data_IF_923398646505
#
_entry.id   IF_923398646505
#
_cell.length_a   1.000
_cell.length_b   1.000
_cell.length_c   1.000
_cell.angle_alpha   90.00
_cell.angle_beta   90.00
_cell.angle_gamma   90.00
#
_symmetry.space_group_name_H-M   'P 1'
#
loop_
_entity.id
_entity.type
_entity.pdbx_description
1 polymer ?
#
# COMPACT_ATOMS: atom_id res chain seq x y z
N UNK A 1 44.37 -56.47 56.38
CA UNK A 1 44.81 -55.44 55.59
C UNK A 1 44.56 -54.90 54.79
N UNK A 2 43.65 -53.67 54.94
CA UNK A 2 44.51 -52.43 55.47
C UNK A 2 44.45 -51.91 54.37
N UNK A 3 44.05 -51.01 53.38
CA UNK A 3 43.13 -49.73 54.18
C UNK A 3 42.47 -48.93 52.59
N UNK A 4 41.57 -47.89 53.49
CA UNK A 4 40.68 -47.16 52.54
C UNK A 4 41.34 -46.24 51.36
N UNK A 5 40.20 -45.66 50.31
CA UNK A 5 39.98 -44.49 50.66
C UNK A 5 38.37 -44.24 49.62
N UNK A 6 37.28 -43.60 50.15
CA UNK A 6 35.94 -42.92 49.78
C UNK A 6 36.03 -41.93 48.75
N UNK A 7 35.57 -42.02 47.53
CA UNK A 7 34.91 -40.84 47.30
C UNK A 7 33.31 -40.95 46.61
N UNK A 8 32.55 -40.83 47.17
CA UNK A 8 31.42 -40.84 46.60
C UNK A 8 30.70 -38.95 46.72
N UNK A 9 30.14 -39.11 45.16
CA UNK A 9 29.77 -37.50 44.93
C UNK A 9 28.45 -38.03 44.21
N UNK A 10 27.36 -37.85 45.06
CA UNK A 10 25.99 -37.52 44.75
C UNK A 10 26.07 -36.15 43.74
N UNK A 11 25.90 -36.02 42.80
CA UNK A 11 25.55 -35.40 41.51
C UNK A 11 24.18 -35.35 41.75
N UNK A 12 23.54 -33.63 42.43
CA UNK A 12 21.99 -33.67 42.43
C UNK A 12 21.62 -33.22 41.03
N UNK A 13 20.35 -33.75 40.30
CA UNK A 13 19.94 -33.20 39.16
C UNK A 13 19.49 -32.14 39.01
N UNK A 14 20.07 -31.18 38.43
CA UNK A 14 20.07 -29.98 37.82
C UNK A 14 18.56 -29.78 37.17
N UNK A 15 17.31 -29.27 37.16
CA UNK A 15 16.07 -29.28 36.44
C UNK A 15 16.43 -28.98 35.43
N UNK A 16 16.44 -29.59 34.20
CA UNK A 16 17.12 -28.60 32.61
C UNK A 16 15.38 -28.00 33.11
N UNK A 17 15.79 -27.01 32.41
CA UNK A 17 14.61 -25.82 31.92
C UNK A 17 14.46 -26.43 30.32
N UNK A 18 13.04 -26.71 29.94
CA UNK A 18 12.74 -26.98 29.32
C UNK A 18 12.56 -25.42 27.85
N UNK A 19 13.86 -25.24 27.69
CA UNK A 19 13.68 -24.31 26.55
C UNK A 19 13.42 -24.34 25.30
N UNK A 20 12.60 -25.76 24.79
CA UNK A 20 11.96 -26.13 23.78
C UNK A 20 10.50 -25.65 23.95
N UNK A 21 10.06 -25.58 24.89
CA UNK A 21 8.46 -25.15 25.06
C UNK A 21 8.39 -23.88 24.91
N UNK A 22 9.48 -23.13 25.17
CA UNK A 22 9.35 -21.77 24.78
C UNK A 22 9.77 -21.28 23.90
N UNK A 23 10.55 -22.08 23.05
CA UNK A 23 10.89 -22.03 21.42
C UNK A 23 9.76 -22.19 20.77
N UNK A 24 8.70 -23.08 20.90
CA UNK A 24 7.58 -24.25 19.93
C UNK A 24 6.55 -22.28 20.24
N UNK A 25 6.41 -21.71 21.82
CA UNK A 25 5.38 -21.03 21.75
C UNK A 25 5.32 -19.94 21.26
N UNK A 26 6.78 -19.76 22.14
CA UNK A 26 7.12 -17.97 20.29
C UNK A 26 7.20 -18.19 19.24
N UNK A 27 7.34 -19.27 18.46
CA UNK A 27 6.97 -19.65 17.02
C UNK A 27 5.84 -19.60 16.77
N UNK A 28 4.99 -20.19 17.74
CA UNK A 28 3.29 -20.32 17.44
C UNK A 28 2.71 -19.26 17.38
N UNK A 29 3.33 -18.11 18.37
CA UNK A 29 2.43 -16.52 18.93
C UNK A 29 2.91 -16.00 17.61
N UNK A 30 4.24 -15.92 17.31
CA UNK A 30 4.64 -14.85 15.95
C UNK A 30 4.07 -15.13 14.62
N UNK A 31 3.82 -16.67 14.56
CA UNK A 31 2.95 -16.71 13.21
C UNK A 31 0.99 -16.66 13.52
N UNK A 32 0.88 -16.64 14.92
CA UNK A 32 -0.34 -16.47 14.75
C UNK A 32 -0.79 -14.71 14.39
N UNK A 33 0.12 -13.91 14.92
CA UNK A 33 0.15 -12.48 15.09
C UNK A 33 1.00 -12.01 13.40
N UNK A 34 1.19 -12.82 12.65
CA UNK A 34 1.30 -12.92 10.94
C UNK A 34 0.12 -13.10 9.96
N UNK A 35 -1.20 -13.61 10.71
CA UNK A 35 -2.01 -13.49 9.98
C UNK A 35 -2.87 -12.36 9.20
N UNK A 36 -3.60 -12.56 8.26
CA UNK A 36 -4.40 -11.41 7.38
C UNK A 36 -5.55 -10.97 7.94
N UNK A 37 -5.97 -9.70 7.83
CA UNK A 37 -6.47 -8.80 8.35
C UNK A 37 -7.86 -9.55 9.03
N UNK A 38 -8.40 -9.25 10.02
CA UNK A 38 -9.18 -9.57 10.64
C UNK A 38 -10.33 -8.53 11.15
N UNK A 39 -11.62 -8.51 11.13
CA UNK A 39 -12.65 -7.67 11.80
C UNK A 39 -12.07 -6.74 12.90
N UNK A 40 -11.46 -7.20 13.85
CA UNK A 40 -10.52 -6.48 14.62
C UNK A 40 -9.76 -5.21 13.60
N UNK A 41 -9.51 -5.86 12.81
CA UNK A 41 -7.71 -4.84 11.94
C UNK A 41 -8.78 -3.45 11.56
N UNK A 42 -10.77 -3.82 10.80
CA UNK A 42 -10.69 -2.75 10.91
C UNK A 42 -12.14 -2.07 11.63
N UNK A 43 -12.45 -2.50 12.66
CA UNK A 43 -12.75 -1.57 13.82
C UNK A 43 -11.82 -0.12 13.97
N UNK A 44 -10.86 -0.18 13.58
CA UNK A 44 -9.88 0.68 13.69
C UNK A 44 -9.71 1.97 12.68
N UNK A 45 -10.71 1.61 12.00
CA UNK A 45 -10.69 3.03 10.40
C UNK A 45 -11.95 3.81 11.32
N UNK A 46 -11.66 4.98 10.26
CA UNK A 46 -12.36 6.18 10.95
C UNK A 46 -13.76 6.31 10.78
N UNK A 47 -13.78 5.82 9.29
CA UNK A 47 -15.61 5.49 8.40
C UNK A 47 -16.39 4.42 8.93
N UNK A 48 -17.29 4.56 8.32
CA UNK A 48 -18.38 3.40 7.87
C UNK A 48 -18.12 3.04 6.85
N UNK A 49 -18.82 2.02 6.14
CA UNK A 49 -19.18 1.65 4.38
C UNK A 49 -19.83 2.62 4.61
N UNK A 50 -21.38 2.77 5.24
CA UNK A 50 -22.79 3.87 4.91
C UNK A 50 -22.16 4.97 4.40
N UNK A 51 -21.08 5.49 5.01
CA UNK A 51 -19.98 6.86 4.81
C UNK A 51 -20.07 7.01 3.07
N UNK A 52 -19.61 5.89 2.42
CA UNK A 52 -19.18 5.80 1.42
C UNK A 52 -20.21 5.28 0.25
N UNK A 53 -21.11 5.31 0.25
CA UNK A 53 -22.15 4.76 -0.49
C UNK A 53 -22.68 6.42 -1.41
N UNK A 54 -22.41 6.02 -2.63
CA UNK A 54 -23.25 7.31 -3.61
C UNK A 54 -24.83 7.74 -3.16
N UNK A 55 -24.74 8.83 -2.80
CA UNK A 55 -26.37 8.98 -3.06
C UNK A 55 -26.64 9.01 -4.57
N UNK A 56 -27.83 8.18 -4.84
CA UNK A 56 -28.69 8.07 -5.97
C UNK A 56 -29.02 9.40 -6.57
N UNK A 57 -29.61 10.07 -6.16
CA UNK A 57 -29.60 11.52 -6.55
C UNK A 57 -29.07 12.44 -6.87
N UNK A 58 -27.37 12.46 -6.72
CA UNK A 58 -26.36 12.73 -7.03
C UNK A 58 -26.38 13.71 -8.05
N UNK A 59 -26.40 15.18 -8.27
CA UNK A 59 -26.40 15.45 -9.18
C UNK A 59 -24.72 15.10 -10.19
N UNK A 60 -24.78 14.74 -11.27
CA UNK A 60 -23.20 15.26 -12.39
C UNK A 60 -22.31 16.15 -11.90
N UNK A 61 -20.79 16.48 -11.42
CA UNK A 61 -20.19 17.21 -11.74
C UNK A 61 -19.59 17.33 -13.13
N UNK A 62 -19.85 19.06 -13.39
CA UNK A 62 -19.42 19.31 -15.00
C UNK A 62 -17.85 20.11 -14.84
N UNK A 63 -16.60 19.80 -13.66
CA UNK A 63 -15.65 19.64 -13.52
C UNK A 63 -14.97 18.99 -14.26
N UNK A 64 -13.89 19.37 -15.40
CA UNK A 64 -12.68 18.68 -15.71
C UNK A 64 -11.76 17.66 -15.17
N UNK A 65 -12.00 16.27 -15.13
CA UNK A 65 -11.27 15.82 -13.87
C UNK A 65 -10.52 15.17 -14.89
N UNK A 66 -8.73 15.32 -15.02
CA UNK A 66 -8.31 14.38 -15.61
C UNK A 66 -7.96 12.70 -15.32
N UNK A 67 -8.42 11.73 -15.76
CA UNK A 67 -8.09 10.42 -15.36
C UNK A 67 -7.24 9.15 -16.20
N UNK A 68 -6.11 9.02 -15.61
CA UNK A 68 -5.04 8.07 -15.76
C UNK A 68 -5.18 6.82 -15.99
N UNK A 69 -6.43 6.01 -16.67
CA UNK A 69 -6.90 5.01 -16.70
C UNK A 69 -5.36 3.70 -17.05
N UNK A 70 -4.15 4.11 -17.28
CA UNK A 70 -3.54 2.87 -17.60
C UNK A 70 -3.39 1.98 -16.72
N UNK A 71 -2.69 0.88 -16.44
CA UNK A 71 -2.34 0.25 -15.52
C UNK A 71 -1.23 0.02 -15.09
N UNK A 72 -0.33 -0.35 -13.85
CA UNK A 72 0.64 0.20 -13.45
C UNK A 72 1.93 -0.47 -14.49
N UNK A 73 3.37 0.18 -14.39
CA UNK A 73 4.33 -0.05 -15.29
C UNK A 73 4.03 0.14 -16.48
N UNK A 74 3.34 1.09 -17.22
CA UNK A 74 3.24 1.74 -18.66
C UNK A 74 3.65 3.48 -18.40
N UNK A 75 4.11 4.26 -16.87
CA UNK A 75 4.47 5.22 -17.67
C UNK A 75 3.56 6.34 -16.42
N UNK A 76 2.88 5.32 -15.45
CA UNK A 76 1.97 6.28 -14.58
C UNK A 76 2.78 7.30 -13.54
N UNK A 77 3.68 7.17 -13.20
CA UNK A 77 4.41 8.01 -12.09
C UNK A 77 5.26 9.53 -13.07
N UNK A 78 5.38 8.94 -14.17
CA UNK A 78 6.32 9.90 -15.24
C UNK A 78 4.95 10.70 -15.49
N UNK A 79 3.73 10.07 -15.53
CA UNK A 79 2.43 10.86 -16.38
C UNK A 79 2.20 12.18 -15.00
N UNK A 80 2.26 11.29 -13.74
CA UNK A 80 2.26 12.03 -12.42
C UNK A 80 2.73 13.60 -12.57
N UNK A 81 3.99 12.85 -12.68
CA UNK A 81 4.92 14.39 -12.24
C UNK A 81 5.28 15.28 -13.75
N UNK A 82 4.42 14.77 -14.84
CA UNK A 82 3.99 15.60 -15.95
C UNK A 82 2.84 16.58 -15.54
N UNK A 83 1.48 16.07 -15.28
CA UNK A 83 0.88 16.69 -14.51
C UNK A 83 0.41 17.58 -12.92
N UNK A 84 1.53 17.65 -12.85
CA UNK A 84 2.06 17.74 -11.51
C UNK A 84 3.22 19.61 -11.70
N UNK A 85 3.33 19.23 -13.09
CA UNK A 85 4.59 20.08 -13.72
C UNK A 85 3.26 20.83 -14.35
N UNK A 86 2.32 20.78 -14.78
CA UNK A 86 1.04 21.90 -15.22
C UNK A 86 0.56 21.93 -14.50
N UNK A 87 0.53 22.19 -12.70
CA UNK A 87 -0.03 22.64 -11.87
C UNK A 87 -0.98 21.97 -11.02
N UNK A 88 -1.54 20.51 -11.59
CA UNK A 88 -2.54 19.61 -11.68
C UNK A 88 -1.91 19.62 -10.26
N UNK A 89 -3.00 19.25 -9.65
CA UNK A 89 -2.96 17.86 -8.39
C UNK A 89 -3.60 16.75 -8.14
N UNK A 90 -2.51 16.04 -7.82
CA UNK A 90 -2.84 13.97 -8.75
C UNK A 90 -2.56 13.46 -7.68
N UNK A 91 -3.71 12.71 -7.68
CA UNK A 91 -3.49 11.32 -6.50
C UNK A 91 -3.01 9.74 -7.31
N UNK A 92 -1.83 9.71 -7.21
CA UNK A 92 -1.51 8.03 -7.60
C UNK A 92 -1.07 7.84 -6.21
N UNK A 93 -0.50 6.35 -6.44
CA UNK A 93 -1.23 4.90 -5.56
C UNK A 93 -0.91 5.68 -4.36
N UNK A 94 0.27 6.03 -3.74
CA UNK A 94 0.71 6.49 -2.09
C UNK A 94 -0.06 7.43 -1.52
N UNK A 95 -0.47 8.72 -2.34
CA UNK A 95 -1.68 9.64 -1.73
C UNK A 95 -3.17 8.79 -1.79
N UNK A 96 -3.50 7.97 -2.45
CA UNK A 96 -4.43 7.18 -2.46
C UNK A 96 -4.82 6.56 -1.59
N UNK A 97 -3.20 5.63 -1.07
CA UNK A 97 -3.51 4.77 0.23
C UNK A 97 -3.47 5.54 1.31
N UNK A 98 -2.51 7.06 1.46
CA UNK A 98 -2.63 7.93 2.38
C UNK A 98 -4.05 8.37 3.05
N UNK A 99 -4.70 8.57 2.02
CA UNK A 99 -5.97 9.50 2.41
C UNK A 99 -7.21 9.00 2.45
N UNK A 100 -7.34 7.42 1.56
CA UNK A 100 -8.84 6.92 1.59
C UNK A 100 -8.98 5.14 1.84
N UNK A 101 -7.68 4.94 2.78
CA UNK A 101 -7.74 3.49 2.92
C UNK A 101 -9.11 2.44 3.38
N UNK A 102 -9.24 3.23 4.32
CA UNK A 102 -11.11 2.89 4.55
C UNK A 102 -12.05 2.78 3.39
N UNK A 103 -11.86 3.58 3.07
CA UNK A 103 -13.28 3.60 1.32
C UNK A 103 -12.76 2.64 0.67
N UNK A 104 -11.12 2.41 0.05
CA UNK A 104 -10.75 1.10 -0.64
C UNK A 104 -10.94 -0.64 0.03
N UNK A 105 -10.54 -0.58 1.48
CA UNK A 105 -10.96 -1.56 2.57
C UNK A 105 -12.56 -2.08 1.91
N UNK A 106 -13.17 -0.83 2.20
CA UNK A 106 -14.93 -1.16 1.80
C UNK A 106 -15.15 -1.58 1.24
N UNK A 107 -14.96 -0.82 0.33
CA UNK A 107 -14.99 -1.25 -1.58
C UNK A 107 -14.78 -2.35 -2.11
N UNK A 108 -13.48 -2.69 -1.86
CA UNK A 108 -12.81 -3.84 -2.35
C UNK A 108 -12.98 -5.37 -1.45
N UNK A 109 -13.65 -5.51 -0.23
CA UNK A 109 -14.54 -6.10 0.25
C UNK A 109 -16.01 -6.50 0.03
N UNK A 110 -16.56 -5.69 -1.14
CA UNK A 110 -18.15 -5.51 -1.32
C UNK A 110 -18.79 -5.17 0.02
N UNK A 111 -18.42 -3.98 0.67
CA UNK A 111 -19.07 -3.79 1.55
C UNK A 111 -19.34 -2.35 1.26
N UNK A 112 -19.79 -1.61 -0.13
CA UNK A 112 -19.91 -0.36 -0.60
C UNK A 112 -20.43 -1.25 -1.94
N UNK A 113 -21.60 -1.07 -2.06
CA UNK A 113 -22.16 -1.19 -3.79
C UNK A 113 -22.10 -0.39 -4.83
N UNK A 114 -22.22 1.04 -4.17
CA UNK A 114 -21.98 1.54 -5.03
C UNK A 114 -21.24 2.94 -4.89
N UNK A 115 -19.81 2.90 -5.45
CA UNK A 115 -18.98 3.82 -4.99
C UNK A 115 -19.00 5.23 -4.93
N UNK A 116 -19.25 6.25 -3.83
CA UNK A 116 -19.11 7.57 -4.15
C UNK A 116 -17.37 8.26 -3.96
N UNK A 117 -17.30 8.18 -5.73
CA UNK A 117 -16.45 8.67 -6.50
C UNK A 117 -15.67 10.18 -6.16
N UNK A 118 -16.76 10.80 -6.09
CA UNK A 118 -16.71 11.90 -5.70
C UNK A 118 -16.02 12.45 -4.85
N UNK A 119 -16.60 11.96 -4.03
CA UNK A 119 -15.91 11.94 -1.90
C UNK A 119 -14.20 11.32 -1.89
N UNK A 120 -13.98 10.79 -2.78
CA UNK A 120 -12.24 10.25 -2.71
C UNK A 120 -11.66 11.36 -3.71
N UNK A 121 -12.08 12.05 -4.83
CA UNK A 121 -11.29 12.83 -5.79
C UNK A 121 -11.98 14.14 -5.59
N UNK A 122 -12.35 14.66 -4.73
CA UNK A 122 -12.99 15.80 -4.63
C UNK A 122 -12.11 17.42 -4.10
N UNK A 123 -10.45 16.65 -4.19
CA UNK A 123 -9.42 17.88 -3.80
C UNK A 123 -8.13 17.75 -5.11
N UNK A 124 -8.70 16.91 -5.30
CA UNK A 124 -7.40 16.60 -6.94
C UNK A 124 -8.37 17.06 -8.29
N UNK A 125 -7.23 17.39 -9.08
CA UNK A 125 -7.57 17.64 -10.38
C UNK A 125 -7.22 16.39 -11.51
N UNK A 126 -6.39 15.71 -10.95
CA UNK A 126 -6.02 14.26 -11.74
C UNK A 126 -6.47 12.78 -10.39
N UNK A 127 -6.37 11.79 -11.51
CA UNK A 127 -5.83 10.48 -10.39
C UNK A 127 -5.24 9.30 -11.43
N UNK A 128 -4.47 9.02 -10.87
CA UNK A 128 -3.89 7.79 -11.71
C UNK A 128 -3.45 6.77 -11.12
N UNK A 129 -3.34 5.45 -11.72
CA UNK A 129 -2.43 3.96 -11.44
C UNK A 129 -3.89 3.04 -11.48
N UNK A 130 -3.66 1.99 -11.27
CA UNK A 130 -4.85 0.86 -11.48
C UNK A 130 -5.75 0.98 -10.48
N UNK A 131 -6.04 1.69 -9.26
CA UNK A 131 -7.25 2.42 -8.28
C UNK A 131 -8.17 2.89 -9.56
N UNK A 132 -7.65 3.96 -9.75
CA UNK A 132 -8.63 4.30 -10.61
C UNK A 132 -9.11 4.48 -11.87
N UNK A 133 -7.80 3.48 -12.83
CA UNK A 133 -8.01 2.55 -13.78
C UNK A 133 -9.49 1.64 -13.61
N UNK A 134 -9.40 0.91 -12.45
CA UNK A 134 -10.18 0.01 -12.07
C UNK A 134 -12.25 0.89 -12.00
N UNK A 135 -11.79 2.14 -10.94
CA UNK A 135 -13.20 3.08 -10.72
C UNK A 135 -13.53 3.75 -12.49
N UNK A 136 -12.52 3.35 -13.66
CA UNK A 136 -13.05 4.22 -14.63
C UNK A 136 -14.57 4.44 -14.71
N UNK A 137 -15.51 3.50 -14.74
CA UNK A 137 -17.13 3.81 -15.10
C UNK A 137 -17.77 4.26 -14.38
N UNK A 138 -17.13 4.53 -12.86
CA UNK A 138 -18.01 5.08 -11.66
C UNK A 138 -17.62 6.70 -12.01
N UNK A 139 -16.58 7.03 -12.31
CA UNK A 139 -15.80 8.25 -12.50
C UNK A 139 -16.30 8.95 -13.52
N UNK A 140 -16.53 8.41 -14.99
CA UNK A 140 -17.11 8.88 -16.26
C UNK A 140 -18.73 9.37 -15.91
N UNK A 141 -19.26 7.96 -15.25
CA UNK A 141 -21.31 8.69 -15.00
C UNK A 141 -20.57 9.47 -14.40
N UNK A 142 -19.95 9.55 -13.35
CA UNK A 142 -19.96 11.17 -12.22
C UNK A 142 -19.47 12.61 -12.81
N UNK A 143 -18.83 12.49 -13.72
CA UNK A 143 -17.79 13.60 -14.07
C UNK A 143 -17.70 13.16 -15.57
N UNK A 144 -18.68 13.84 -16.53
CA UNK A 144 -18.96 13.48 -17.48
C UNK A 144 -18.43 13.94 -18.65
N UNK A 145 -17.48 15.46 -18.09
CA UNK A 145 -16.50 16.02 -18.98
C UNK A 145 -15.24 15.45 -18.64
N UNK A 146 -14.88 14.72 -17.85
CA UNK A 146 -13.55 13.60 -17.52
C UNK A 146 -13.01 13.61 -18.64
N UNK A 147 -11.24 14.13 -18.88
CA UNK A 147 -9.97 13.61 -19.60
C UNK A 147 -9.50 12.45 -19.42
N UNK A 148 -9.66 11.44 -20.48
CA UNK A 148 -9.21 10.21 -19.75
C UNK A 148 -7.81 9.92 -20.61
N UNK A 149 -6.71 9.20 -20.11
CA UNK A 149 -5.30 9.13 -20.47
C UNK A 149 -5.35 7.73 -20.46
N UNK A 150 -4.77 6.93 -21.37
CA UNK A 150 -4.44 5.51 -21.17
C UNK A 150 -3.22 5.40 -21.77
N UNK A 151 -2.11 5.23 -20.46
CA UNK A 151 -1.05 4.92 -20.70
C UNK A 151 -0.97 3.37 -21.42
N UNK A 152 0.02 3.41 -22.35
CA UNK A 152 0.52 1.87 -23.07
C UNK A 152 1.80 1.63 -22.97
N UNK A 153 1.84 0.52 -23.21
CA UNK A 153 3.27 -0.20 -23.80
C UNK A 153 3.19 -1.37 -24.17
N UNK A 154 4.23 -1.76 -24.96
CA UNK A 154 4.69 -3.18 -25.24
C UNK A 154 4.49 -4.12 -24.23
N UNK A 155 3.60 -5.03 -24.75
CA UNK A 155 2.87 -6.08 -23.85
C UNK A 155 3.92 -7.00 -22.81
N UNK A 156 5.23 -7.25 -23.85
CA UNK A 156 6.44 -8.10 -23.37
C UNK A 156 7.38 -7.67 -22.59
N UNK A 157 7.99 -6.34 -22.52
CA UNK A 157 8.43 -5.28 -21.85
C UNK A 157 7.38 -5.05 -20.76
N UNK A 158 5.81 -4.82 -20.70
CA UNK A 158 5.00 -4.45 -19.85
C UNK A 158 5.44 -6.05 -18.50
N UNK A 159 4.88 -6.78 -19.59
CA UNK A 159 4.74 -7.89 -18.23
C UNK A 159 6.14 -8.47 -17.81
N UNK A 160 7.21 -8.21 -18.23
CA UNK A 160 8.48 -8.21 -17.46
C UNK A 160 8.65 -7.22 -16.46
N UNK A 161 8.48 -6.10 -16.57
CA UNK A 161 8.26 -5.00 -15.59
C UNK A 161 7.77 -4.91 -14.39
N UNK A 162 6.32 -5.99 -15.02
CA UNK A 162 5.24 -6.24 -13.62
C UNK A 162 5.74 -7.15 -12.95
N UNK A 163 5.69 -8.54 -13.83
CA UNK A 163 6.81 -9.26 -12.90
C UNK A 163 7.93 -8.97 -11.63
N UNK A 164 8.62 -8.03 -12.50
CA UNK A 164 9.95 -7.51 -11.33
C UNK A 164 9.50 -6.66 -10.01
N UNK A 165 8.35 -6.17 -10.74
CA UNK A 165 7.39 -5.00 -9.97
C UNK A 165 6.88 -5.92 -8.50
N UNK A 166 6.09 -7.45 -9.09
CA UNK A 166 5.31 -8.14 -7.99
C UNK A 166 6.40 -8.61 -7.07
N UNK A 167 7.68 -9.12 -7.61
CA UNK A 167 8.51 -10.28 -7.17
C UNK A 167 9.51 -9.00 -5.51
N UNK A 168 9.51 -7.83 -6.27
CA UNK A 168 10.20 -7.07 -5.09
C UNK A 168 9.48 -6.08 -4.01
N UNK A 169 7.99 -6.06 -4.97
CA UNK A 169 7.44 -5.11 -3.52
C UNK A 169 7.13 -5.95 -2.65
N UNK A 170 7.48 -5.69 -1.07
CA UNK A 170 7.23 -6.33 0.13
C UNK A 170 5.47 -6.20 0.18
N UNK A 171 5.00 -5.49 -0.23
CA UNK A 171 3.19 -5.32 -0.25
C UNK A 171 2.32 -6.94 -0.71
N UNK A 172 3.01 -7.77 -1.33
CA UNK A 172 2.90 -8.61 -2.10
C UNK A 172 3.72 -9.78 -1.27
N UNK A 173 4.38 -9.82 0.04
CA UNK A 173 4.97 -10.72 0.37
C UNK A 173 4.95 -10.70 2.05
N UNK A 174 3.59 -11.40 2.57
CA UNK A 174 3.29 -11.52 4.13
C UNK A 174 4.53 -11.69 4.84
N UNK A 175 4.95 -12.99 4.11
CA UNK A 175 6.39 -13.57 4.79
C UNK A 175 7.29 -12.78 5.29
N UNK A 176 7.62 -11.73 4.20
CA UNK A 176 8.55 -10.97 4.16
C UNK A 176 8.65 -9.43 5.35
N UNK A 177 7.01 -9.63 5.72
CA UNK A 177 6.64 -8.12 6.79
C UNK A 177 6.42 -8.98 8.10
N UNK A 178 6.64 -10.37 8.05
CA UNK A 178 6.01 -10.91 9.34
C UNK A 178 6.58 -10.56 10.95
N UNK A 179 7.47 -9.63 11.07
CA UNK A 179 8.47 -8.56 11.86
C UNK A 179 7.35 -7.03 12.17
N UNK A 180 6.96 -6.79 10.85
CA UNK A 180 5.91 -5.91 11.36
C UNK A 180 4.58 -6.08 11.30
N UNK A 181 4.33 -6.77 10.95
CA UNK A 181 2.62 -7.18 11.18
C UNK A 181 2.71 -7.42 12.67
N UNK A 182 3.69 -8.02 13.23
CA UNK A 182 3.94 -8.53 14.91
C UNK A 182 3.96 -6.97 15.36
N UNK A 183 5.30 -6.14 15.05
CA UNK A 183 4.98 -4.99 15.19
C UNK A 183 3.66 -4.16 15.42
N UNK A 184 3.04 -4.28 13.90
CA UNK A 184 1.27 -3.19 13.74
C UNK A 184 0.75 -3.55 14.69
N UNK A 185 0.70 -4.92 15.67
CA UNK A 185 -0.35 -5.64 15.90
C UNK A 185 -0.05 -4.79 17.67
N UNK A 186 0.89 -5.20 18.39
CA UNK A 186 1.43 -5.13 19.07
C UNK A 186 1.65 -3.15 19.42
N UNK A 187 1.75 -2.04 18.12
CA UNK A 187 1.32 -0.73 18.22
C UNK A 187 -0.13 -0.77 18.35
N UNK A 188 -0.75 -1.06 17.99
CA UNK A 188 -2.47 -1.19 18.04
C UNK A 188 -2.44 -0.95 19.42
N UNK A 189 -2.44 -2.19 20.08
CA UNK A 189 -2.19 -2.65 21.61
C UNK A 189 -2.01 -1.59 22.45
N UNK A 190 -0.64 -1.00 22.25
CA UNK A 190 0.06 -0.27 23.05
C UNK A 190 -0.64 1.64 22.87
N UNK A 191 -1.93 1.38 21.53
CA UNK A 191 -2.59 2.62 21.46
C UNK A 191 -1.00 3.86 20.76
N UNK A 192 -0.27 3.64 20.41
CA UNK A 192 0.90 4.34 19.51
C UNK A 192 0.44 4.95 18.01
N UNK A 193 -0.43 6.02 18.46
CA UNK A 193 -0.51 6.77 17.43
C UNK A 193 0.64 7.05 16.37
N UNK A 194 1.89 6.94 16.23
CA UNK A 194 2.94 7.06 15.55
C UNK A 194 2.69 7.67 14.17
N UNK A 195 1.88 8.05 13.36
CA UNK A 195 2.07 8.82 12.07
C UNK A 195 2.13 9.94 11.92
N UNK A 196 2.85 9.63 10.35
CA UNK A 196 2.95 11.02 9.95
C UNK A 196 1.39 12.05 9.43
N UNK A 197 1.13 13.01 10.43
CA UNK A 197 -0.23 13.50 9.99
C UNK A 197 -1.52 12.74 9.78
N UNK A 198 -2.75 12.98 9.41
CA UNK A 198 -3.83 12.48 9.05
C UNK A 198 -4.18 11.73 7.74
N UNK A 199 -3.08 10.92 7.59
CA UNK A 199 -2.57 10.47 5.99
C UNK A 199 -1.11 9.74 5.49
N UNK A 200 -0.17 9.19 6.55
CA UNK A 200 1.13 8.72 5.95
C UNK A 200 0.83 6.97 6.16
N UNK A 201 1.50 6.55 5.50
CA UNK A 201 1.61 4.97 5.70
C UNK A 201 1.60 4.68 7.23
N UNK A 202 0.64 4.26 8.03
CA UNK A 202 1.16 3.88 9.99
C UNK A 202 1.31 2.51 9.48
N UNK A 203 2.19 2.17 10.55
CA UNK A 203 2.25 0.80 10.92
C UNK A 203 1.36 0.10 11.51
N UNK A 204 0.05 0.51 12.08
CA UNK A 204 -1.29 0.49 12.61
C UNK A 204 -1.88 -0.15 11.19
N UNK A 205 -1.66 0.27 9.70
CA UNK A 205 -3.28 -0.05 9.42
C UNK A 205 -2.08 -1.12 7.88
N UNK A 206 -0.94 -1.39 8.44
CA UNK A 206 -0.07 -2.17 7.67
C UNK A 206 -0.62 -3.42 6.94
N UNK A 207 -1.57 -4.27 7.84
CA UNK A 207 -2.65 -5.59 7.39
C UNK A 207 -3.61 -5.21 6.65
N UNK A 208 -4.19 -4.47 6.66
CA UNK A 208 -5.69 -3.71 6.02
C UNK A 208 -4.66 -3.40 4.43
N UNK A 209 -4.13 -2.54 4.72
CA UNK A 209 -3.17 -1.96 3.10
C UNK A 209 -2.21 -3.22 2.38
N UNK A 210 -2.24 -4.25 3.10
CA UNK A 210 -1.74 -5.36 2.50
C UNK A 210 -2.34 -6.34 1.67
N UNK A 211 -3.85 -6.47 2.07
CA UNK A 211 -4.91 -6.85 2.20
C UNK A 211 -5.66 -5.81 0.60
N UNK A 212 -6.04 -5.03 1.01
CA UNK A 212 -6.45 -3.55 -0.48
C UNK A 212 -5.53 -3.94 -1.25
N UNK A 213 -4.34 -4.17 -1.24
CA UNK A 213 -3.14 -3.77 -2.13
C UNK A 213 -3.43 -5.75 -2.98
N UNK A 214 -3.65 -6.46 -2.66
CA UNK A 214 -3.14 -7.70 -2.81
C UNK A 214 -4.80 -7.85 -3.86
N UNK A 215 -5.66 -6.93 -2.91
CA UNK A 215 -7.02 -7.30 -3.30
C UNK A 215 -7.32 -6.41 -4.95
N UNK A 216 -7.15 -5.22 -4.67
CA UNK A 216 -7.02 -4.44 -6.23
C UNK A 216 -6.16 -5.05 -7.35
N UNK A 217 -5.36 -5.99 -7.11
CA UNK A 217 -4.55 -6.71 -7.73
C UNK A 217 -5.08 -7.77 -8.41
N UNK A 218 -5.56 -8.41 -7.54
CA UNK A 218 -6.20 -9.69 -7.44
C UNK A 218 -7.37 -8.86 -8.52
N UNK A 219 -8.31 -8.11 -8.55
CA UNK A 219 -9.17 -7.79 -9.70
C UNK A 219 -9.13 -6.71 -11.15
N UNK A 220 -7.63 -6.43 -10.98
CA UNK A 220 -7.15 -6.09 -11.99
C UNK A 220 -6.70 -6.70 -12.82
N UNK A 221 -5.70 -7.56 -12.54
CA UNK A 221 -4.47 -8.08 -13.05
C UNK A 221 -4.79 -10.03 -12.75
N UNK A 222 -5.88 -10.29 -12.33
CA UNK A 222 -6.28 -11.88 -11.91
C UNK A 222 -5.41 -12.28 -11.08
N UNK A 223 -4.29 -11.61 -10.41
CA UNK A 223 -2.79 -12.32 -9.64
C UNK A 223 -3.42 -11.92 -8.25
N UNK A 224 -4.23 -13.01 -7.91
CA UNK A 224 -4.19 -12.65 -6.19
C UNK A 224 -2.65 -13.16 -5.48
N UNK A 225 -1.99 -13.56 -6.15
CA UNK A 225 -0.84 -14.45 -5.55
C UNK A 225 0.80 -13.69 -5.84
N UNK A 226 1.21 -13.68 -5.49
CA UNK A 226 2.96 -13.08 -5.54
C UNK A 226 4.06 -13.63 -6.94
N UNK A 227 2.97 -14.87 -7.35
CA UNK A 227 3.61 -15.60 -8.38
C UNK A 227 3.23 -14.51 -9.88
N UNK A 228 4.38 -14.99 -10.83
CA UNK A 228 4.15 -14.98 -11.86
C UNK A 228 2.36 -15.50 -12.24
N UNK A 229 1.76 -15.03 -13.21
CA UNK A 229 0.57 -15.65 -13.50
C UNK A 229 0.39 -15.18 -15.17
N UNK A 230 -0.01 -16.09 -15.96
CA UNK A 230 -0.20 -16.11 -17.37
C UNK A 230 -1.42 -15.38 -17.36
N UNK A 231 -2.66 -15.03 -16.37
CA UNK A 231 -3.49 -14.42 -16.69
C UNK A 231 -2.81 -12.50 -16.68
N UNK A 232 -1.84 -12.34 -16.32
CA UNK A 232 -1.74 -10.68 -16.57
C UNK A 232 -1.63 -9.75 -17.96
N UNK A 233 -0.94 -10.65 -18.75
CA UNK A 233 -1.01 -10.32 -20.45
C UNK A 233 -2.79 -10.03 -20.65
N UNK A 234 -3.83 -11.04 -20.64
CA UNK A 234 -5.23 -10.79 -20.86
C UNK A 234 -5.43 -10.03 -20.16
N UNK A 235 -5.40 -9.31 -18.72
CA UNK A 235 -5.81 -8.62 -17.83
C UNK A 235 -5.57 -7.45 -18.57
N UNK A 236 -3.90 -7.13 -19.13
CA UNK A 236 -3.97 -5.82 -19.63
C UNK A 236 -4.25 -5.50 -20.79
N UNK A 237 -4.73 -6.66 -22.04
CA UNK A 237 -5.35 -6.54 -23.23
C UNK A 237 -6.57 -6.06 -22.56
N UNK A 238 -7.58 -7.05 -21.76
CA UNK A 238 -9.31 -6.73 -21.24
C UNK A 238 -9.32 -5.41 -20.71
N UNK A 239 -8.06 -4.85 -20.01
CA UNK A 239 -8.22 -3.75 -19.65
C UNK A 239 -8.31 -2.29 -20.51
N UNK A 240 -7.16 -2.28 -21.46
CA UNK A 240 -6.95 -1.43 -22.35
C UNK A 240 -8.73 -1.35 -23.40
N UNK A 241 -8.87 -2.72 -24.04
CA UNK A 241 -9.87 -3.02 -24.83
C UNK A 241 -11.13 -2.12 -24.19
N UNK A 242 -11.25 -2.14 -22.80
CA UNK A 242 -12.93 -2.06 -21.30
C UNK A 242 -12.15 -0.51 -21.61
N UNK A 243 -11.34 0.35 -21.32
CA UNK A 243 -11.23 1.34 -21.33
C UNK A 243 -11.67 2.72 -22.91
N UNK A 244 -11.15 1.67 -23.98
CA UNK A 244 -11.46 2.37 -25.15
C UNK A 244 -12.74 1.93 -25.76
N UNK A 245 -13.90 0.97 -25.14
CA UNK A 245 -15.43 0.88 -25.46
C UNK A 245 -16.08 1.84 -24.54
N UNK A 246 -15.48 2.26 -23.21
CA UNK A 246 -15.84 2.97 -22.36
C UNK A 246 -16.19 4.63 -22.72
N UNK A 247 -14.80 5.05 -23.17
CA UNK A 247 -14.69 6.34 -23.30
C UNK A 247 -14.95 6.69 -24.89
N UNK A 248 -15.37 8.23 -25.00
CA UNK A 248 -15.55 8.56 -25.86
C UNK A 248 -14.49 8.96 -26.59
N UNK A 249 -14.25 9.30 -28.02
CA UNK A 249 -12.88 9.35 -28.60
C UNK A 249 -12.28 10.95 -28.28
N UNK A 250 -13.05 11.95 -28.21
CA UNK A 250 -12.79 12.74 -27.93
C UNK A 250 -12.63 13.22 -26.61
N UNK A 251 -12.61 12.07 -25.71
CA UNK A 251 -12.02 12.32 -24.35
C UNK A 251 -10.85 10.99 -23.49
N UNK A 252 -10.06 10.63 -25.11
CA UNK A 252 -9.58 9.58 -24.75
C UNK A 252 -7.92 9.94 -25.34
N UNK A 253 -7.46 10.02 -24.83
CA UNK A 253 -5.54 10.40 -25.20
C UNK A 253 -5.36 9.05 -25.33
N UNK A 254 -4.57 8.01 -26.28
CA UNK A 254 -3.80 6.94 -25.74
C UNK A 254 -2.18 7.61 -25.59
N UNK A 255 -1.35 7.10 -24.95
CA UNK A 255 -0.25 7.87 -24.15
C UNK A 255 0.92 6.68 -24.23
N UNK A 256 2.24 6.64 -24.87
CA UNK A 256 2.97 5.52 -25.39
C UNK A 256 4.33 6.18 -25.15
N UNK A 257 4.46 6.15 -23.79
CA UNK A 257 5.92 6.68 -23.64
C UNK A 257 7.71 6.36 -24.19
N UNK A 258 7.10 5.08 -24.87
CA UNK A 258 8.31 4.05 -25.71
C UNK A 258 7.95 4.49 -26.98
N UNK A 259 6.72 4.93 -27.77
CA UNK A 259 6.85 5.28 -29.06
C UNK A 259 6.79 6.79 -29.31
N UNK A 260 7.34 7.61 -27.69
CA UNK A 260 8.03 8.92 -28.20
C UNK A 260 7.25 9.82 -27.90
N UNK A 261 5.56 9.39 -27.33
CA UNK A 261 4.72 10.77 -26.77
C UNK A 261 5.32 11.37 -25.81
N UNK A 262 5.21 12.24 -25.66
CA UNK A 262 5.81 13.68 -24.50
C UNK A 262 4.78 14.53 -23.97
N UNK A 263 5.22 15.65 -24.12
CA UNK A 263 4.57 17.18 -23.83
C UNK A 263 3.98 17.35 -24.57
N UNK A 264 3.84 17.41 -26.12
CA UNK A 264 3.47 17.82 -27.44
C UNK A 264 1.93 16.99 -27.14
N UNK A 265 1.89 15.53 -26.97
CA UNK A 265 0.90 15.03 -26.94
C UNK A 265 -0.39 15.27 -25.08
N UNK A 266 0.99 15.46 -24.59
CA UNK A 266 -0.40 15.83 -23.08
C UNK A 266 -0.80 17.31 -23.18
N UNK A 267 -0.38 18.26 -23.62
CA UNK A 267 -0.59 19.74 -23.74
C UNK A 267 -1.72 19.79 -25.27
N UNK A 268 -1.51 19.53 -26.09
CA UNK A 268 -2.63 19.28 -27.00
C UNK A 268 -3.86 18.80 -26.67
N UNK A 269 -3.68 17.43 -25.85
CA UNK A 269 -5.23 17.15 -25.35
C UNK A 269 -5.75 17.78 -23.98
N UNK A 270 -4.79 18.51 -23.14
CA UNK A 270 -5.42 19.54 -21.93
C UNK A 270 -4.62 20.72 -21.92
N UNK A 271 -5.49 21.40 -23.29
CA UNK A 271 -5.31 22.98 -23.95
C UNK A 271 -5.50 23.84 -22.76
N UNK A 272 -6.46 23.12 -21.68
CA UNK A 272 -7.01 24.37 -20.15
C UNK A 272 -5.96 24.89 -19.44
N UNK A 273 -4.47 24.49 -19.04
CA UNK A 273 -4.24 24.56 -17.72
C UNK A 273 -2.61 25.65 -17.31
N UNK A 274 -2.60 25.87 -18.66
CA UNK A 274 -1.18 26.75 -18.64
C UNK A 274 -1.00 28.13 -19.85
N UNK A 275 -0.52 28.87 -19.34
CA UNK A 275 -0.03 29.99 -20.88
C UNK A 275 1.00 29.56 -21.45
N UNK A 276 0.84 30.32 -22.32
CA UNK A 276 2.07 29.97 -23.61
C UNK A 276 3.69 29.78 -23.53
N UNK A 277 3.22 30.77 -22.32
CA UNK A 277 5.22 30.66 -21.88
C UNK A 277 5.45 29.55 -21.41
N UNK A 278 4.79 28.92 -20.37
CA UNK A 278 4.43 27.62 -19.44
C UNK A 278 4.75 26.48 -20.70
N UNK A 279 3.92 26.64 -21.31
CA UNK A 279 3.85 25.43 -22.26
C UNK A 279 5.25 25.44 -23.58
N UNK A 280 5.82 26.65 -23.95
CA UNK A 280 7.06 26.75 -24.78
C UNK A 280 8.41 26.11 -23.78
N UNK A 281 8.07 26.21 -22.16
CA UNK A 281 9.17 26.13 -21.40
C UNK A 281 9.10 24.38 -21.25
N UNK A 282 8.02 23.85 -21.18
CA UNK A 282 7.49 22.41 -21.04
C UNK A 282 8.12 21.43 -22.00
N UNK A 283 7.33 22.07 -23.32
CA UNK A 283 7.67 21.62 -24.45
C UNK A 283 9.95 21.61 -24.62
N UNK A 284 10.10 22.52 -24.24
CA UNK A 284 11.59 22.43 -24.35
C UNK A 284 12.58 21.52 -23.36
N UNK A 285 11.75 21.15 -22.24
CA UNK A 285 12.44 20.02 -21.01
C UNK A 285 12.30 18.65 -21.98
N UNK A 286 12.82 17.78 -21.65
CA UNK A 286 12.50 16.02 -21.71
C UNK A 286 11.42 15.82 -21.04
N UNK A 287 10.37 15.25 -20.98
CA UNK A 287 9.67 14.40 -20.50
C UNK A 287 10.26 13.39 -19.01
N UNK A 288 9.38 13.75 -18.27
CA UNK A 288 9.54 13.11 -16.64
C UNK A 288 9.81 12.04 -16.76
N UNK A 289 11.42 11.19 -16.59
CA UNK A 289 11.06 9.84 -16.54
C UNK A 289 11.84 9.29 -15.00
N UNK A 290 10.57 9.39 -14.22
CA UNK A 290 10.01 8.99 -13.12
C UNK A 290 10.01 7.21 -13.02
N UNK A 291 10.30 6.27 -11.66
CA UNK A 291 10.19 5.07 -11.67
C UNK A 291 11.11 4.31 -12.76
N UNK A 292 11.80 4.85 -13.24
CA UNK A 292 12.89 3.95 -13.69
C UNK A 292 13.84 3.42 -12.68
N UNK A 293 14.55 2.27 -12.73
CA UNK A 293 15.19 1.61 -11.42
C UNK A 293 16.51 2.31 -10.64
N UNK A 294 16.85 3.69 -11.25
CA UNK A 294 17.66 4.46 -10.74
C UNK A 294 17.19 5.90 -9.63
N UNK A 295 15.83 5.88 -10.28
CA UNK A 295 15.51 7.45 -8.81
C UNK A 295 15.27 7.24 -7.50
N UNK A 296 16.11 7.94 -6.62
CA UNK A 296 15.73 8.13 -5.20
C UNK A 296 14.80 8.90 -4.64
N UNK A 297 13.96 9.76 -5.64
CA UNK A 297 12.99 10.82 -5.35
C UNK A 297 11.19 10.34 -5.27
N UNK A 298 10.69 9.15 -4.19
CA UNK A 298 9.02 9.51 -4.09
C UNK A 298 9.13 9.26 -2.34
N UNK A 299 7.57 9.71 -2.76
CA UNK A 299 7.04 10.29 -1.50
C UNK A 299 7.10 8.64 -0.60
N UNK A 300 7.62 7.50 -0.59
CA UNK A 300 7.88 6.33 -0.04
C UNK A 300 8.96 6.42 0.68
N UNK A 301 9.99 7.52 0.79
CA UNK A 301 10.93 7.77 1.90
C UNK A 301 10.72 8.53 2.85
N UNK A 302 9.65 9.54 2.77
CA UNK A 302 9.48 10.22 4.13
C UNK A 302 8.06 9.58 4.81
N UNK A 303 7.21 8.49 3.93
CA UNK A 303 6.57 7.49 4.73
C UNK A 303 7.39 6.44 5.31
N UNK A 304 8.36 6.27 4.41
CA UNK A 304 9.10 4.87 4.90
C UNK A 304 9.76 5.51 6.25
N UNK A 305 9.95 6.86 6.33
CA UNK A 305 10.88 6.92 7.69
C UNK A 305 10.32 6.81 9.08
N UNK A 306 9.37 7.58 9.00
CA UNK A 306 8.04 7.16 9.88
C UNK A 306 7.86 6.15 10.15
N UNK A 307 7.39 5.22 9.11
CA UNK A 307 7.23 3.89 9.39
C UNK A 307 8.20 3.34 10.48
N UNK A 308 9.33 3.50 10.16
CA UNK A 308 10.92 2.81 10.60
C UNK A 308 10.86 3.43 11.59
N UNK A 309 10.82 4.71 11.98
CA UNK A 309 10.40 5.37 13.44
C UNK A 309 9.53 4.48 14.39
N UNK A 310 8.03 4.66 13.96
CA UNK A 310 7.19 3.87 14.45
C UNK A 310 7.40 2.19 15.14
N UNK A 311 7.83 1.26 14.03
CA UNK A 311 8.79 0.47 14.43
C UNK A 311 9.60 0.05 15.47
N UNK A 312 10.82 0.92 15.29
CA UNK A 312 11.75 1.26 16.16
C UNK A 312 11.30 1.45 17.53
N UNK A 313 10.55 2.86 17.54
CA UNK A 313 9.98 2.98 19.08
C UNK A 313 8.93 2.16 19.53
N UNK A 314 8.07 1.35 18.70
CA UNK A 314 7.14 0.07 18.95
C UNK A 314 8.22 -0.62 19.67
N UNK A 315 9.39 -1.23 18.98
CA UNK A 315 10.14 -2.70 19.41
C UNK A 315 10.82 -2.12 20.69
N UNK A 316 11.54 -0.61 21.04
CA UNK A 316 12.04 -0.16 22.11
C UNK A 316 10.90 -0.25 23.37
N UNK A 317 9.71 -0.04 23.00
CA UNK A 317 8.69 0.04 24.43
C UNK A 317 8.49 -1.46 24.63
N UNK A 318 8.38 -2.60 23.49
CA UNK A 318 8.11 -3.84 24.17
C UNK A 318 9.25 -4.80 24.70
N UNK A 319 10.69 -4.26 24.42
CA UNK A 319 11.53 -4.42 25.58
C UNK A 319 11.52 -3.72 26.68
N UNK A 320 11.15 -2.59 26.72
CA UNK A 320 10.97 -2.27 28.12
C UNK A 320 10.20 -2.41 29.08
N UNK A 321 8.87 -3.15 28.28
CA UNK A 321 7.99 -3.72 29.17
C UNK A 321 8.18 -5.32 29.21
N UNK A 322 9.35 -5.63 28.29
CA UNK A 322 9.65 -7.13 28.60
C UNK A 322 10.62 -7.44 29.86
N UNK A 323 11.58 -6.20 30.20
CA UNK A 323 12.53 -6.22 30.74
C UNK A 323 12.17 -6.00 32.42
N UNK A 324 11.04 -5.03 32.38
CA UNK A 324 10.51 -4.67 34.08
C UNK A 324 9.26 -4.96 34.37
N UNK A 325 8.29 -6.18 33.53
CA UNK A 325 8.14 -7.37 33.79
C UNK A 325 8.97 -8.58 34.81
N UNK A 326 9.96 -8.76 33.33
CA UNK A 326 10.93 -9.74 34.13
C UNK A 326 11.54 -9.82 35.51
N UNK A 327 12.23 -8.29 35.61
CA UNK A 327 12.61 -7.62 36.79
C UNK A 327 11.71 -7.91 38.31
N UNK A 328 10.28 -7.54 37.91
CA UNK A 328 9.54 -7.77 39.42
C UNK A 328 9.39 -9.15 38.96
N UNK A 329 9.05 -10.03 38.29
CA UNK A 329 8.78 -11.08 38.94
C UNK A 329 10.39 -11.84 39.52
N UNK A 330 11.31 -11.49 39.05
CA UNK A 330 12.58 -11.67 39.43
C UNK A 330 13.00 -11.24 40.94
N UNK A 331 12.11 -10.28 41.18
CA UNK A 331 12.16 -9.64 43.06
C UNK A 331 11.08 -10.28 43.23
N UNK A 332 10.15 -10.68 42.73
CA UNK A 332 8.63 -11.42 43.75
C UNK A 332 9.88 -12.58 43.98
N UNK A 333 10.28 -13.58 43.32
CA UNK A 333 10.96 -15.02 43.65
C UNK A 333 11.91 -14.92 44.56
N UNK A 334 12.88 -13.24 44.40
CA UNK A 334 13.85 -13.84 45.37
C UNK A 334 13.57 -13.17 46.70
N UNK A 335 12.34 -12.41 46.88
CA UNK A 335 11.76 -12.18 48.32
C UNK A 335 10.80 -13.78 48.66
N UNK A 336 10.76 -14.38 47.30
CA UNK A 336 9.86 -15.75 48.06
C UNK A 336 11.11 -16.17 48.70
N UNK A 337 11.78 -16.42 48.05
CA UNK A 337 13.17 -17.44 48.53
C UNK A 337 14.10 -16.95 49.87
N UNK A 338 13.75 -16.00 50.47
CA UNK A 338 14.26 -15.34 51.12
C UNK A 338 13.59 -15.35 52.73
N UNK A 339 12.18 -15.61 52.79
CA UNK A 339 10.94 -15.75 53.44
C UNK A 339 10.86 -17.68 53.79
N UNK A 340 11.46 -18.45 52.70
CA UNK A 340 11.66 -19.76 52.80
C UNK A 340 13.05 -19.69 53.51
#
# INVERSE_FOLDING_TARGET
MGVDVINDHHKVPARRVCWGFVGTLLGVVVVSLARPPSGWDARALPTKPADWEADENAERIERELVVVAGLSRTGTSSLQAALMALNLTVHHTSETIASHLDFWYYYLNGLVAEPDVAKVIQDVDAVSDCWFAHLAPEILQRYPNAKVILTLRDEEPWLRSYEDYVARSDLYHWSRQARRLVLSRASRALGLRLGIGRGGLDLEKLPLLMDVWRRIDAVIYGGGSNAPNPQWRKAYDRHNAYIRSLVPENQLLEFNLAQGHGWRELLAFLPQSVDRATEDRLIAQPFPRLNCVTSRSCFSHLSARATKTHERLTALLLFLLATTTFGLAWRRRRRRRRRR
#
